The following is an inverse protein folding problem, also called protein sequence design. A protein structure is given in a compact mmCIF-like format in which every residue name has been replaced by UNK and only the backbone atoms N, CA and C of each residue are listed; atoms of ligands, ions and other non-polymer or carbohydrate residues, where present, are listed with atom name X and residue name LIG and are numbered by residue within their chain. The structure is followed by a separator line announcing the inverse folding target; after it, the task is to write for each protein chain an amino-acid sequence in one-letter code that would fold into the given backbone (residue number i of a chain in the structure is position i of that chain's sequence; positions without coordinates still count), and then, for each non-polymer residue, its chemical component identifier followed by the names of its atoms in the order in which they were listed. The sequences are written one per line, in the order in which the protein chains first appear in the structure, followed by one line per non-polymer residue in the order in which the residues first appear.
data_IF_321930850747
#
_entry.id   IF_321930850747
#
_cell.length_a   1.000
_cell.length_b   1.000
_cell.length_c   1.000
_cell.angle_alpha   90.00
_cell.angle_beta   90.00
_cell.angle_gamma   90.00
#
_symmetry.space_group_name_H-M   'P 1'
#
loop_
_entity.id
_entity.type
_entity.pdbx_description
1 polymer ?
#
# COMPACT_ATOMS: atom_id res chain seq x y z
N UNK A 1 -6.71 -4.17 20.93
CA UNK A 1 -5.88 -3.91 19.98
C UNK A 1 -6.30 -4.59 18.57
N UNK A 2 -6.39 -5.75 19.35
CA UNK A 2 -6.53 -7.23 17.84
C UNK A 2 -7.93 -6.82 17.02
N UNK A 3 -8.99 -6.09 17.61
CA UNK A 3 -9.86 -5.82 16.62
C UNK A 3 -9.93 -4.19 15.79
N UNK A 4 -9.05 -3.68 15.99
CA UNK A 4 -8.68 -2.36 15.14
C UNK A 4 -7.71 -2.91 14.37
N UNK A 5 -7.03 -4.06 14.40
CA UNK A 5 -5.76 -4.13 13.27
C UNK A 5 -6.78 -5.23 12.65
N UNK A 6 -7.67 -6.04 13.03
CA UNK A 6 -8.59 -6.84 11.95
C UNK A 6 -9.42 -5.77 11.23
N UNK A 7 -9.87 -5.05 11.78
CA UNK A 7 -10.75 -3.97 10.90
C UNK A 7 -9.82 -3.23 9.88
N UNK A 8 -8.58 -2.91 10.30
CA UNK A 8 -7.51 -2.38 9.19
C UNK A 8 -7.46 -3.58 8.40
N UNK A 9 -7.24 -4.43 8.49
CA UNK A 9 -7.04 -5.26 7.95
C UNK A 9 -8.27 -6.32 6.39
N UNK A 10 -9.38 -5.80 7.34
CA UNK A 10 -10.61 -6.17 6.38
C UNK A 10 -10.97 -5.41 5.68
N UNK A 11 -11.18 -4.30 5.74
CA UNK A 11 -11.39 -3.23 5.13
C UNK A 11 -9.91 -2.98 3.85
N UNK A 12 -8.69 -3.01 4.10
CA UNK A 12 -7.49 -3.06 2.85
C UNK A 12 -8.27 -4.29 2.34
N UNK A 13 -8.59 -5.71 2.56
CA UNK A 13 -9.35 -7.20 2.12
C UNK A 13 -10.00 -6.93 0.92
N UNK A 14 -10.62 -5.93 1.23
CA UNK A 14 -12.31 -5.92 1.06
C UNK A 14 -12.09 -4.32 -0.33
N UNK A 15 -10.67 -3.61 -0.65
CA UNK A 15 -10.79 -2.05 -0.84
C UNK A 15 -11.58 -0.98 -0.56
N UNK A 16 -12.18 -1.15 0.80
CA UNK A 16 -13.10 -0.30 1.60
C UNK A 16 -11.84 1.08 1.59
N UNK A 17 -12.87 2.41 1.58
CA UNK A 17 -11.97 3.69 2.15
C UNK A 17 -11.87 3.14 3.73
N UNK A 18 -11.40 3.55 4.24
CA UNK A 18 -11.34 3.82 6.02
C UNK A 18 -11.90 4.58 6.31
N UNK A 19 -12.07 6.07 5.69
CA UNK A 19 -12.11 7.43 5.86
C UNK A 19 -13.41 7.90 5.75
N UNK A 20 -14.31 8.44 6.79
CA UNK A 20 -15.23 9.59 6.44
C UNK A 20 -15.06 11.11 6.09
N UNK A 21 -16.14 11.66 5.12
CA UNK A 21 -15.59 13.15 5.38
C UNK A 21 -15.42 14.02 6.92
N UNK A 22 -16.31 12.83 7.26
CA UNK A 22 -15.82 13.50 9.47
C UNK A 22 -15.86 12.47 10.32
N UNK A 23 -14.68 12.18 10.98
CA UNK A 23 -14.48 11.53 11.46
C UNK A 23 -13.97 11.54 13.15
N UNK A 24 -15.83 11.81 13.43
CA UNK A 24 -16.02 12.01 14.70
C UNK A 24 -17.22 11.67 15.91
N UNK A 25 -16.87 10.88 16.70
CA UNK A 25 -17.52 9.97 17.97
C UNK A 25 -18.74 10.77 18.43
N UNK A 26 -18.23 11.91 18.62
CA UNK A 26 -19.61 13.23 19.32
C UNK A 26 -20.29 13.67 18.65
N UNK A 27 -20.69 14.28 16.97
CA UNK A 27 -21.06 14.80 16.12
C UNK A 27 -21.71 14.18 15.44
N UNK A 28 -22.93 14.72 14.92
CA UNK A 28 -24.19 14.05 14.29
C UNK A 28 -23.96 12.77 14.62
N UNK A 29 -24.99 11.87 15.15
CA UNK A 29 -24.71 10.61 15.02
C UNK A 29 -25.54 9.67 13.57
N UNK A 30 -25.99 10.64 12.81
CA UNK A 30 -26.47 9.95 11.39
C UNK A 30 -25.30 10.10 10.47
N UNK A 31 -24.21 11.17 10.99
CA UNK A 31 -23.57 11.47 9.98
C UNK A 31 -22.28 10.05 9.81
N UNK A 32 -22.00 9.84 8.35
CA UNK A 32 -21.16 9.08 8.04
C UNK A 32 -19.60 9.06 8.60
N UNK A 33 -19.08 8.57 9.45
CA UNK A 33 -18.03 8.83 10.33
C UNK A 33 -16.83 7.90 9.91
N UNK A 34 -17.37 7.33 8.20
CA UNK A 34 -15.71 6.09 7.26
C UNK A 34 -16.41 4.97 8.27
N UNK A 35 -15.80 3.79 7.18
CA UNK A 35 -15.96 2.26 7.25
C UNK A 35 -15.19 1.83 8.24
N UNK A 36 -14.14 2.89 8.97
CA UNK A 36 -12.82 2.42 9.89
C UNK A 36 -13.69 2.31 11.53
N UNK A 37 -14.68 3.67 11.68
CA UNK A 37 -15.21 3.90 12.91
C UNK A 37 -16.84 3.59 12.88
N UNK A 38 -17.19 3.39 11.66
CA UNK A 38 -18.31 2.40 11.66
C UNK A 38 -18.60 1.01 12.07
N UNK A 39 -17.35 0.60 11.58
CA UNK A 39 -17.16 -0.94 12.01
C UNK A 39 -16.84 -1.43 13.44
N UNK A 40 -16.29 -0.15 13.93
CA UNK A 40 -16.12 -0.34 15.39
C UNK A 40 -17.13 -0.28 16.19
N UNK A 41 -17.90 0.96 15.68
CA UNK A 41 -19.40 0.86 16.25
C UNK A 41 -19.98 -0.20 16.51
N UNK A 42 -19.93 -0.91 15.36
CA UNK A 42 -20.73 -1.87 14.77
C UNK A 42 -20.27 -3.01 16.00
N UNK A 43 -18.93 -3.17 15.98
CA UNK A 43 -18.28 -4.39 17.08
C UNK A 43 -18.79 -3.93 18.14
N UNK A 44 -18.89 -2.83 18.66
CA UNK A 44 -19.06 -2.74 20.07
C UNK A 44 -20.24 -3.68 20.84
N UNK A 45 -21.64 -3.37 19.51
CA UNK A 45 -22.62 -3.88 20.00
C UNK A 45 -22.72 -5.54 20.59
N UNK A 46 -21.21 -6.15 20.07
CA UNK A 46 -21.04 -7.68 20.39
C UNK A 46 -19.80 -7.51 21.57
N UNK A 47 -18.83 -6.56 21.45
CA UNK A 47 -17.70 -6.70 22.13
C UNK A 47 -17.86 -5.34 23.27
N UNK A 48 -18.13 -5.87 24.75
CA UNK A 48 -17.78 -5.05 25.28
C UNK A 48 -16.47 -3.99 25.68
N UNK A 49 -15.41 -4.71 25.32
CA UNK A 49 -14.44 -4.17 25.47
C UNK A 49 -13.88 -3.30 24.41
N UNK A 50 -14.49 -3.52 23.26
CA UNK A 50 -14.67 -2.16 22.45
C UNK A 50 -16.08 -1.04 22.37
N UNK A 51 -16.79 -1.31 23.02
CA UNK A 51 -18.02 -0.68 23.66
C UNK A 51 -17.20 0.48 24.37
N UNK A 52 -16.06 0.00 25.85
CA UNK A 52 -16.05 0.45 27.01
C UNK A 52 -14.68 1.27 26.52
N UNK A 53 -14.01 1.12 25.12
CA UNK A 53 -13.08 2.27 24.91
C UNK A 53 -14.00 3.18 23.98
N UNK A 54 -14.48 2.99 23.03
CA UNK A 54 -15.39 3.92 22.22
C UNK A 54 -16.00 5.54 23.66
N UNK A 55 -16.09 4.43 24.35
CA UNK A 55 -17.56 5.68 25.21
C UNK A 55 -16.47 6.23 26.06
N UNK A 56 -14.81 5.66 26.66
CA UNK A 56 -13.80 6.45 26.87
C UNK A 56 -13.48 7.31 25.83
N UNK A 57 -13.47 7.05 24.42
CA UNK A 57 -12.79 7.92 23.69
C UNK A 57 -13.98 8.93 23.57
N UNK A 58 -15.29 8.82 23.60
CA UNK A 58 -16.00 9.54 23.33
C UNK A 58 -15.97 10.93 24.58
N UNK A 59 -16.05 10.41 25.58
CA UNK A 59 -16.07 10.98 27.26
C UNK A 59 -15.08 12.35 27.22
N UNK A 60 -13.74 11.91 26.31
CA UNK A 60 -12.39 12.60 26.29
C UNK A 60 -12.75 13.24 25.19
N UNK A 61 -13.25 13.61 24.12
CA UNK A 61 -13.80 14.18 23.10
C UNK A 61 -14.72 14.95 24.00
N UNK A 62 -15.74 14.99 24.25
CA UNK A 62 -16.53 15.95 24.77
C UNK A 62 -16.26 17.04 26.01
N UNK A 63 -14.89 16.13 27.00
CA UNK A 63 -14.26 16.93 27.72
C UNK A 63 -13.35 17.85 27.37
N UNK A 64 -12.47 17.94 25.95
CA UNK A 64 -11.72 18.84 24.76
C UNK A 64 -12.59 19.85 24.36
N UNK A 65 -14.03 19.27 24.08
CA UNK A 65 -14.49 20.80 23.66
C UNK A 65 -15.03 21.53 24.69
N UNK A 66 -15.49 21.09 26.12
CA UNK A 66 -16.52 21.76 26.87
C UNK A 66 -14.51 22.44 27.67
N UNK A 67 -14.10 22.12 27.47
CA UNK A 67 -12.55 22.96 28.09
C UNK A 67 -12.45 24.33 26.94
N UNK A 68 -13.47 24.75 26.09
CA UNK A 68 -12.83 25.80 25.57
C UNK A 68 -11.45 26.33 25.43
N UNK A 69 -11.24 25.92 23.42
CA UNK A 69 -9.68 26.68 23.27
C UNK A 69 -9.28 28.00 23.45
N UNK A 70 -8.25 27.72 24.83
CA UNK A 70 -7.00 28.79 24.31
C UNK A 70 -6.23 28.36 23.68
N UNK A 71 -6.11 29.21 22.76
CA UNK A 71 -5.69 29.45 21.28
C UNK A 71 -4.08 29.43 21.22
N UNK A 72 -3.36 28.70 22.52
CA UNK A 72 -2.21 28.76 22.43
C UNK A 72 -1.14 27.52 23.09
N UNK A 73 -2.46 26.94 24.09
CA UNK A 73 -2.06 25.28 24.27
C UNK A 73 -2.05 24.52 23.26
N UNK A 74 -0.66 23.76 22.83
CA UNK A 74 -0.60 22.87 21.90
C UNK A 74 -0.07 22.06 22.79
N UNK A 75 -1.05 21.47 23.77
CA UNK A 75 -0.94 20.75 24.95
C UNK A 75 -0.72 19.10 23.84
N UNK A 76 -0.13 18.45 24.10
CA UNK A 76 0.11 17.25 23.64
C UNK A 76 -0.22 16.25 24.51
N UNK A 77 -1.26 16.23 24.66
CA UNK A 77 -1.80 14.99 25.62
C UNK A 77 -3.16 14.23 24.78
N UNK A 78 -2.65 13.67 23.32
CA UNK A 78 -3.21 12.49 23.02
C UNK A 78 -2.92 11.60 23.74
N UNK A 79 -4.23 11.35 24.88
CA UNK A 79 -4.02 10.26 25.13
C UNK A 79 -4.62 8.98 24.12
N UNK A 80 -3.51 8.01 24.17
CA UNK A 80 -3.07 6.88 22.46
C UNK A 80 -4.68 6.58 22.86
N UNK A 81 -5.73 6.61 21.54
CA UNK A 81 -7.11 6.39 21.39
C UNK A 81 -6.92 5.41 20.48
N UNK A 82 -5.65 4.46 19.74
CA UNK A 82 -5.44 3.45 18.57
C UNK A 82 -6.85 3.83 17.37
N UNK A 83 -7.87 5.21 17.32
CA UNK A 83 -9.06 5.65 16.14
C UNK A 83 -8.30 6.38 15.78
N UNK A 84 -7.39 7.79 16.08
CA UNK A 84 -6.81 8.59 15.00
C UNK A 84 -6.36 7.80 14.38
N UNK A 85 -6.69 8.96 12.85
CA UNK A 85 -5.94 8.49 11.49
C UNK A 85 -4.64 8.07 11.12
N UNK A 86 -3.80 9.31 12.50
CA UNK A 86 -2.12 8.67 12.46
C UNK A 86 -2.37 7.22 12.89
N UNK A 87 -2.86 6.65 13.64
CA UNK A 87 -2.51 5.15 13.96
C UNK A 87 -2.74 4.36 13.18
N UNK A 88 -4.34 5.21 12.76
CA UNK A 88 -4.74 4.03 11.40
C UNK A 88 -3.49 3.83 10.59
N UNK A 89 -2.81 4.64 10.12
CA UNK A 89 -1.70 5.32 9.12
C UNK A 89 -0.85 4.23 9.83
N UNK A 90 -0.68 4.46 10.98
CA UNK A 90 0.70 3.65 11.13
C UNK A 90 0.62 2.23 11.21
N UNK A 91 -0.53 1.47 11.38
CA UNK A 91 -1.11 0.41 11.06
C UNK A 91 -1.36 0.18 9.86
N UNK A 92 -1.08 1.04 8.88
CA UNK A 92 -1.35 0.56 7.25
C UNK A 92 0.37 -0.01 7.24
N UNK A 93 0.93 1.35 7.57
CA UNK A 93 2.06 0.91 7.43
C UNK A 93 3.14 0.09 8.13
N UNK A 94 2.68 -0.48 8.94
CA UNK A 94 3.57 -1.45 9.73
C UNK A 94 3.19 -3.06 8.74
N UNK A 95 1.57 -3.36 8.45
CA UNK A 95 0.96 -3.78 8.00
C UNK A 95 1.55 -4.07 6.55
N UNK A 96 1.86 -3.07 5.53
CA UNK A 96 2.30 -2.75 4.65
C UNK A 96 3.71 -3.22 4.48
N UNK A 97 4.77 -2.86 5.29
CA UNK A 97 6.16 -3.57 5.11
C UNK A 97 6.13 -4.82 5.58
N UNK A 98 5.29 -5.23 6.47
CA UNK A 98 5.04 -7.12 6.76
C UNK A 98 4.77 -7.43 5.33
N UNK A 99 4.12 -7.19 4.48
CA UNK A 99 3.72 -7.32 3.54
C UNK A 99 4.95 -7.98 2.46
N UNK A 100 5.22 -6.46 2.25
CA UNK A 100 6.44 -6.07 1.58
C UNK A 100 7.20 -7.22 1.94
N UNK A 101 7.65 -7.40 3.08
CA UNK A 101 8.89 -8.34 3.37
C UNK A 101 8.52 -9.36 2.82
N UNK A 102 7.63 -9.96 3.13
CA UNK A 102 7.25 -11.71 2.41
C UNK A 102 7.60 -11.46 0.89
N UNK A 103 6.64 -10.71 0.49
CA UNK A 103 6.89 -10.85 -1.30
C UNK A 103 8.47 -10.37 -1.48
N UNK A 104 9.00 -9.65 -0.76
CA UNK A 104 10.97 -9.83 -0.90
C UNK A 104 11.16 -11.27 -0.27
N UNK A 105 11.04 -12.00 0.22
CA UNK A 105 11.38 -12.90 0.90
C UNK A 105 10.85 -14.26 -0.38
N UNK A 106 9.45 -14.07 -0.77
CA UNK A 106 9.10 -15.22 -1.94
C UNK A 106 9.64 -14.82 -3.07
N UNK A 107 10.25 -13.54 -3.42
CA UNK A 107 11.60 -13.24 -4.85
C UNK A 107 12.73 -13.84 -4.34
N UNK A 108 13.31 -13.82 -3.25
CA UNK A 108 14.61 -14.46 -2.68
C UNK A 108 14.31 -15.89 -3.09
N UNK A 109 13.50 -16.48 -2.63
CA UNK A 109 13.13 -18.16 -2.71
C UNK A 109 12.47 -18.70 -4.02
N UNK A 110 11.80 -18.05 -4.99
CA UNK A 110 11.46 -18.58 -6.18
C UNK A 110 12.82 -19.16 -7.46
N UNK A 111 12.21 -19.74 -7.78
CA UNK A 111 13.45 -20.04 -9.27
C UNK A 111 13.57 -18.60 -10.17
N UNK A 112 12.79 -18.38 -10.58
CA UNK A 112 12.51 -16.63 -11.54
C UNK A 112 11.45 -15.98 -11.26
N UNK A 113 11.36 -14.87 -11.47
CA UNK A 113 10.59 -13.65 -11.46
C UNK A 113 10.69 -12.57 -12.72
N UNK A 114 9.32 -11.89 -12.66
CA UNK A 114 9.65 -11.11 -13.94
C UNK A 114 8.92 -9.76 -13.31
N UNK A 115 9.86 -8.84 -13.73
CA UNK A 115 9.63 -7.58 -13.93
C UNK A 115 7.99 -7.20 -14.56
N UNK A 116 6.91 -6.11 -13.58
CA UNK A 116 5.99 -5.63 -14.40
C UNK A 116 6.07 -4.29 -14.13
N UNK A 117 6.05 -3.36 -14.89
CA UNK A 117 5.72 -1.95 -14.65
C UNK A 117 4.53 -1.08 -15.90
N UNK A 118 4.11 -0.54 -15.14
CA UNK A 118 3.06 0.30 -15.61
C UNK A 118 2.64 1.72 -15.32
N UNK A 119 2.91 2.16 -15.82
CA UNK A 119 2.45 3.70 -15.87
C UNK A 119 1.09 4.32 -16.26
N UNK A 120 0.18 5.42 -15.40
CA UNK A 120 -1.12 5.65 -15.27
C UNK A 120 -1.09 7.03 -15.53
N UNK A 121 -1.68 8.27 -15.84
CA UNK A 121 -1.71 9.23 -15.44
C UNK A 121 -2.98 9.40 -14.17
N UNK A 122 -2.38 10.10 -13.13
CA UNK A 122 -3.67 10.24 -12.52
C UNK A 122 -4.68 11.83 -12.48
N UNK A 123 -5.29 11.76 -11.85
CA UNK A 123 -6.39 12.75 -11.64
C UNK A 123 -6.26 13.98 -12.14
N UNK A 124 -4.84 14.91 -11.84
CA UNK A 124 -3.92 15.77 -11.94
C UNK A 124 -3.06 15.98 -12.85
N UNK A 125 -3.28 15.08 -13.99
CA UNK A 125 -2.22 14.53 -14.89
C UNK A 125 -0.86 14.53 -14.89
N UNK A 126 -0.52 13.79 -13.63
CA UNK A 126 0.95 13.25 -13.03
C UNK A 126 1.53 11.60 -13.27
N UNK A 127 1.96 11.36 -13.78
CA UNK A 127 2.38 9.84 -14.28
C UNK A 127 2.60 9.06 -12.87
N UNK A 128 2.00 8.03 -12.78
CA UNK A 128 2.29 7.26 -11.61
C UNK A 128 2.64 5.97 -12.02
N UNK A 129 3.81 5.40 -11.54
CA UNK A 129 4.13 3.99 -12.14
C UNK A 129 4.15 3.19 -11.04
N UNK A 130 3.09 2.08 -11.01
CA UNK A 130 2.87 0.81 -10.25
C UNK A 130 4.40 -0.01 -10.88
N UNK A 131 4.94 -0.69 -10.27
CA UNK A 131 6.24 -1.78 -10.21
C UNK A 131 5.47 -3.25 -9.27
N UNK A 132 5.18 -4.10 -10.32
CA UNK A 132 4.60 -5.40 -9.92
C UNK A 132 5.79 -6.58 -10.22
N UNK A 133 5.90 -7.51 -8.92
CA UNK A 133 6.64 -8.45 -9.35
C UNK A 133 5.76 -9.87 -9.54
N UNK A 134 6.05 -10.60 -10.78
CA UNK A 134 5.43 -11.95 -11.10
C UNK A 134 6.34 -13.34 -10.77
N UNK A 135 5.86 -13.83 -9.96
CA UNK A 135 6.86 -14.64 -8.93
C UNK A 135 5.93 -16.43 -9.38
N UNK A 136 7.02 -17.30 -10.07
CA UNK A 136 6.55 -18.63 -10.17
C UNK A 136 7.39 -19.45 -8.79
N UNK A 137 6.55 -19.53 -8.30
CA UNK A 137 6.94 -20.58 -6.50
C UNK A 137 7.37 -22.45 -7.28
N UNK A 138 8.02 -23.06 -5.94
CA UNK A 138 8.34 -24.04 -6.28
C UNK A 138 7.43 -24.95 -6.91
N UNK A 139 6.10 -24.73 -6.78
CA UNK A 139 4.83 -25.74 -6.99
C UNK A 139 4.85 -25.81 -8.79
N UNK A 140 5.27 -24.09 -8.92
CA UNK A 140 4.90 -24.34 -10.51
C UNK A 140 3.81 -23.07 -10.89
N UNK A 141 3.13 -22.51 -9.17
CA UNK A 141 2.20 -21.33 -9.61
C UNK A 141 2.71 -19.90 -9.76
N UNK A 142 1.86 -19.81 -10.58
CA UNK A 142 2.08 -18.05 -10.33
C UNK A 142 1.65 -17.05 -9.86
N UNK A 143 2.33 -16.19 -9.53
CA UNK A 143 1.59 -15.10 -8.40
C UNK A 143 2.14 -13.66 -8.50
N UNK A 144 1.02 -12.66 -8.67
CA UNK A 144 1.23 -11.40 -8.99
C UNK A 144 1.03 -10.39 -7.77
N UNK A 145 2.34 -9.69 -7.46
CA UNK A 145 2.77 -9.06 -6.07
C UNK A 145 2.87 -7.16 -6.80
N UNK A 146 2.30 -6.33 -5.98
CA UNK A 146 2.40 -5.30 -5.77
C UNK A 146 3.58 -4.62 -5.17
N UNK A 147 4.61 -4.40 -5.72
CA UNK A 147 5.97 -3.56 -4.68
C UNK A 147 6.05 -2.39 -4.25
N UNK A 148 4.93 -2.25 -5.18
CA UNK A 148 5.04 -0.43 -5.18
C UNK A 148 4.38 0.84 -6.18
N UNK A 149 3.50 1.69 -5.81
CA UNK A 149 3.34 2.88 -6.55
C UNK A 149 4.56 3.81 -6.66
N UNK A 150 4.84 4.70 -7.58
CA UNK A 150 5.70 6.28 -7.26
C UNK A 150 4.76 6.84 -8.10
N UNK A 151 5.05 8.21 -7.77
CA UNK A 151 4.79 9.43 -8.67
C UNK A 151 5.99 9.39 -9.53
N UNK A 152 6.00 9.49 -10.81
CA UNK A 152 7.16 9.75 -11.56
C UNK A 152 7.47 11.54 -11.77
N UNK A 153 8.52 12.04 -12.20
CA UNK A 153 8.33 13.31 -12.55
C UNK A 153 8.67 13.66 -14.53
N UNK A 154 7.92 12.52 -14.69
CA UNK A 154 8.37 12.54 -16.16
C UNK A 154 7.93 11.24 -16.81
N UNK A 155 7.88 11.37 -17.90
CA UNK A 155 7.85 9.86 -19.00
C UNK A 155 8.97 9.33 -19.78
N UNK A 156 10.41 10.25 -19.64
CA UNK A 156 11.54 9.73 -20.14
C UNK A 156 11.75 8.50 -19.37
N UNK A 157 12.08 7.49 -20.69
CA UNK A 157 12.77 5.80 -19.88
C UNK A 157 13.26 6.34 -19.12
N UNK A 158 14.82 7.11 -19.34
CA UNK A 158 16.07 6.87 -18.40
C UNK A 158 15.04 7.17 -16.81
N UNK A 159 14.36 7.92 -16.80
CA UNK A 159 13.83 8.52 -15.28
C UNK A 159 12.89 7.61 -14.57
N UNK A 160 12.39 6.36 -15.57
CA UNK A 160 11.62 5.57 -14.71
C UNK A 160 12.97 4.65 -14.56
N UNK A 161 13.53 4.09 -15.53
CA UNK A 161 14.41 2.97 -15.20
C UNK A 161 14.81 3.11 -14.14
N UNK A 162 15.54 4.47 -14.08
CA UNK A 162 16.18 4.81 -12.49
C UNK A 162 15.76 5.07 -11.33
N UNK A 163 14.05 5.32 -11.36
CA UNK A 163 13.31 5.09 -10.23
C UNK A 163 12.93 3.62 -10.45
N UNK A 164 12.72 2.67 -11.12
CA UNK A 164 12.34 1.17 -10.75
C UNK A 164 13.54 0.71 -9.83
N UNK A 165 14.90 1.10 -10.49
CA UNK A 165 15.97 0.37 -10.00
C UNK A 165 16.05 0.80 -8.60
N UNK A 166 15.94 2.20 -8.30
CA UNK A 166 16.13 2.90 -7.47
C UNK A 166 14.99 2.34 -5.98
N UNK A 167 14.32 2.14 -6.68
CA UNK A 167 12.71 1.29 -5.66
C UNK A 167 13.45 0.10 -5.59
N UNK A 168 13.27 -0.82 -6.23
CA UNK A 168 14.25 -2.67 -6.15
C UNK A 168 15.09 -2.43 -5.13
N UNK A 169 16.26 -2.21 -5.45
CA UNK A 169 17.62 -1.89 -4.34
C UNK A 169 16.82 -1.32 -2.93
N UNK A 170 16.12 -0.16 -2.73
CA UNK A 170 15.59 -0.06 -1.49
C UNK A 170 14.50 -0.66 -0.85
N UNK A 171 14.39 -2.28 -1.28
CA UNK A 171 13.36 -3.01 -0.88
C UNK A 171 14.44 -4.62 -1.11
N UNK A 172 15.13 -4.41 -1.23
CA UNK A 172 16.43 -5.92 -1.32
C UNK A 172 15.71 -6.45 -2.10
N UNK A 173 15.23 -6.13 -3.35
CA UNK A 173 15.09 -6.94 -4.18
C UNK A 173 15.96 -7.59 -5.05
N UNK A 174 16.82 -9.09 -5.08
CA UNK A 174 17.75 -9.26 -5.95
C UNK A 174 17.64 -9.23 -7.66
N UNK A 175 18.29 -8.63 -8.74
CA UNK A 175 18.10 -8.87 -9.71
C UNK A 175 18.37 -10.53 -10.55
N UNK A 176 19.22 -11.20 -9.94
CA UNK A 176 19.84 -12.56 -10.04
C UNK A 176 18.76 -13.35 -10.42
N UNK A 177 17.72 -13.58 -10.54
CA UNK A 177 16.74 -14.83 -10.73
C UNK A 177 15.62 -13.86 -11.88
N UNK A 178 15.94 -12.29 -12.29
CA UNK A 178 15.45 -11.65 -12.67
C UNK A 178 14.86 -12.09 -14.65
N UNK A 179 13.99 -12.92 -14.93
CA UNK A 179 13.96 -13.41 -16.25
C UNK A 179 13.75 -13.00 -17.35
N UNK A 180 12.39 -11.81 -16.80
CA UNK A 180 11.45 -11.04 -17.85
C UNK A 180 11.29 -9.78 -17.02
N UNK A 181 11.50 -8.33 -18.29
CA UNK A 181 10.75 -6.96 -17.99
C UNK A 181 9.96 -6.71 -18.72
N UNK A 182 8.81 -6.24 -18.33
CA UNK A 182 7.36 -5.68 -19.02
C UNK A 182 7.63 -4.42 -19.05
N UNK A 183 7.55 -3.65 -19.92
CA UNK A 183 6.76 -2.19 -20.08
C UNK A 183 5.67 -1.75 -20.41
N UNK A 184 4.83 -0.85 -20.28
CA UNK A 184 3.66 -0.53 -20.99
C UNK A 184 4.11 0.59 -21.78
N UNK A 185 5.68 1.51 -21.24
CA UNK A 185 5.97 2.36 -22.31
C UNK A 185 6.59 2.38 -23.57
N UNK A 186 6.51 2.03 -24.34
CA UNK A 186 6.93 1.86 -25.91
C UNK A 186 8.31 2.54 -25.93
N UNK A 187 8.94 3.74 -25.43
CA UNK A 187 9.80 4.47 -25.05
C UNK A 187 10.83 3.57 -24.50
N UNK A 188 10.33 3.41 -23.18
CA UNK A 188 11.07 2.54 -22.19
C UNK A 188 11.65 1.19 -23.07
N UNK A 189 10.61 0.44 -23.92
CA UNK A 189 11.02 -0.66 -24.52
C UNK A 189 12.18 -0.59 -25.22
N UNK A 190 12.30 0.53 -26.36
CA UNK A 190 13.22 1.04 -27.67
C UNK A 190 14.33 1.57 -26.63
N UNK A 191 14.33 2.12 -26.04
CA UNK A 191 15.94 2.32 -24.89
C UNK A 191 16.53 1.38 -24.82
N UNK A 192 15.98 0.10 -23.78
CA UNK A 192 16.37 -0.62 -23.17
C UNK A 192 17.25 -1.29 -24.32
N UNK A 193 16.50 -1.59 -25.22
CA UNK A 193 16.80 -2.28 -26.85
C UNK A 193 18.47 -1.88 -27.28
N UNK A 194 17.95 -0.09 -26.99
CA UNK A 194 18.96 0.55 -27.62
C UNK A 194 20.73 0.59 -26.68
N UNK A 195 20.89 0.12 -25.37
CA UNK A 195 21.42 0.60 -24.43
C UNK A 195 22.30 -1.12 -24.01
N UNK A 196 22.34 -2.11 -25.71
CA UNK A 196 22.58 -3.63 -25.46
C UNK A 196 24.02 -3.25 -25.45
N UNK A 197 24.51 -2.61 -24.49
CA UNK A 197 26.30 -3.34 -23.92
C UNK A 197 26.07 -4.24 -22.78
N UNK A 198 26.05 -5.67 -22.84
CA UNK A 198 26.27 -6.81 -22.18
C UNK A 198 25.31 -6.81 -20.78
N UNK A 199 24.65 -7.96 -20.92
CA UNK A 199 24.25 -9.04 -20.69
C UNK A 199 23.41 -10.26 -21.49
N UNK A 200 23.39 -11.05 -21.69
CA UNK A 200 22.09 -12.44 -21.95
C UNK A 200 20.93 -12.07 -21.28
N UNK A 201 20.26 -10.86 -21.45
CA UNK A 201 18.90 -10.57 -21.20
C UNK A 201 18.02 -10.80 -22.40
N UNK A 202 16.57 -11.55 -22.30
CA UNK A 202 15.59 -11.34 -23.56
C UNK A 202 14.38 -10.22 -22.73
N UNK A 203 14.80 -8.98 -23.45
CA UNK A 203 13.28 -8.26 -23.43
C UNK A 203 12.43 -8.65 -24.16
N UNK A 204 11.63 -8.84 -23.37
CA UNK A 204 10.17 -9.40 -24.30
C UNK A 204 8.52 -8.74 -23.76
N UNK A 205 8.73 -7.83 -24.68
CA UNK A 205 7.45 -7.04 -25.00
C UNK A 205 5.95 -7.81 -24.85
N UNK A 206 6.56 -9.32 -24.87
CA UNK A 206 4.96 -10.58 -25.02
C UNK A 206 5.89 -11.76 -24.62
N UNK A 207 5.68 -12.27 -23.68
CA UNK A 207 6.62 -13.50 -23.20
C UNK A 207 5.20 -13.97 -22.97
N UNK A 208 4.64 -15.01 -24.13
CA UNK A 208 3.42 -16.34 -23.59
C UNK A 208 4.56 -17.42 -23.11
N UNK A 209 5.89 -17.08 -22.43
CA UNK A 209 7.15 -18.26 -22.37
C UNK A 209 6.34 -18.67 -20.41
N UNK A 210 5.85 -17.51 -20.20
CA UNK A 210 4.72 -18.05 -18.62
C UNK A 210 3.38 -18.23 -19.45
N UNK A 211 2.99 -18.47 -20.02
CA UNK A 211 1.44 -18.72 -20.22
C UNK A 211 1.62 -20.33 -21.32
N UNK A 212 2.26 -20.82 -21.40
CA UNK A 212 2.14 -22.40 -21.33
C UNK A 212 3.39 -23.09 -20.95
N UNK A 213 3.24 -23.44 -19.57
CA UNK A 213 3.66 -24.98 -19.06
C UNK A 213 2.57 -24.88 -17.77
N UNK A 214 1.26 -24.81 -17.78
CA UNK A 214 0.31 -25.72 -17.40
C UNK A 214 -0.91 -26.09 -17.81
#
# INVERSE_FOLDING_TARGET
MERVVDTVVHLGKQGLAFRGHRESLIDDPEANKGNFLESLNYLSTYDITTANHLEKVRNQQAMSRRKGGEKGAKGRGSKLTFLSNDTQNNVINIIGREIASQIVKEIGNCRAWALIADTTPDVSHHEQLSICARIVNRNGKCSEHLLSCKRASGTKAMELYNLISKTLVSKGVSFGKLVAKTYDDERMLQRLASDHQRESWKTCCFCPLLCTYA
#
